data_IF_692018886671
#
_entry.id   IF_692018886671
#
_cell.length_a   1.000
_cell.length_b   1.000
_cell.length_c   1.000
_cell.angle_alpha   90.00
_cell.angle_beta   90.00
_cell.angle_gamma   90.00
#
_symmetry.space_group_name_H-M   'P 1'
#
loop_
_entity.id
_entity.type
_entity.pdbx_description
1 polymer ?
#
# COMPACT_ATOMS: atom_id res chain seq x y z
N UNK A 1 30.48 -3.26 -8.40
CA UNK A 1 29.65 -1.64 -7.94
C UNK A 1 28.27 -2.55 -7.68
N UNK A 2 28.43 -3.37 -6.31
CA UNK A 2 27.50 -4.02 -5.67
C UNK A 2 25.67 -3.50 -5.42
N UNK A 3 25.08 -4.08 -7.06
CA UNK A 3 23.85 -4.34 -6.26
C UNK A 3 23.08 -4.00 -5.09
N UNK A 4 22.74 -2.48 -4.72
CA UNK A 4 21.33 -2.30 -3.97
C UNK A 4 20.13 -2.45 -5.11
N UNK A 5 20.08 -3.75 -5.39
CA UNK A 5 18.45 -3.86 -6.15
C UNK A 5 17.35 -3.93 -4.93
N UNK A 6 18.32 -3.78 -3.86
CA UNK A 6 16.67 -3.81 -2.50
C UNK A 6 17.18 -2.64 -1.83
N UNK A 7 17.26 -1.34 -2.66
CA UNK A 7 17.10 0.27 -1.67
C UNK A 7 15.89 -0.19 -1.34
N UNK A 8 15.62 0.78 -0.03
CA UNK A 8 14.18 0.87 0.96
C UNK A 8 13.18 1.82 -0.08
N UNK A 9 13.94 2.70 -0.78
CA UNK A 9 13.20 3.79 -1.84
C UNK A 9 12.24 2.26 -2.86
N UNK A 10 13.19 2.06 -3.15
CA UNK A 10 12.74 0.85 -4.47
C UNK A 10 10.96 0.38 -3.96
N UNK A 11 11.40 -0.34 -2.19
CA UNK A 11 10.62 -0.85 -1.81
C UNK A 11 9.29 0.25 -1.46
N UNK A 12 9.73 1.38 -1.08
CA UNK A 12 8.37 2.22 -0.81
C UNK A 12 7.50 2.33 -2.53
N UNK A 13 8.63 2.51 -3.28
CA UNK A 13 7.82 2.28 -4.47
C UNK A 13 6.99 1.59 -5.06
N UNK A 14 7.41 0.40 -4.99
CA UNK A 14 6.84 -0.93 -4.85
C UNK A 14 5.18 -1.18 -3.88
N UNK A 15 5.03 -0.67 -2.96
CA UNK A 15 4.05 -0.56 -1.82
C UNK A 15 3.52 0.53 -2.24
N UNK A 16 3.67 2.01 -3.07
CA UNK A 16 2.86 2.84 -3.48
C UNK A 16 2.36 2.10 -4.49
N UNK A 17 3.03 1.46 -5.75
CA UNK A 17 2.25 1.07 -6.41
C UNK A 17 1.12 -0.33 -6.15
N UNK A 18 1.50 -0.84 -5.53
CA UNK A 18 0.52 -2.17 -4.59
C UNK A 18 -0.47 -1.57 -3.94
N UNK A 19 -0.06 -0.40 -3.34
CA UNK A 19 -1.87 0.28 -2.93
C UNK A 19 -2.40 0.57 -4.13
N UNK A 20 -1.84 1.75 -5.12
CA UNK A 20 -2.92 2.18 -6.28
C UNK A 20 -3.14 1.09 -6.80
N UNK A 21 -2.75 -0.47 -7.26
CA UNK A 21 -3.77 -1.28 -7.98
C UNK A 21 -4.41 -1.95 -6.66
N UNK A 22 -4.34 -1.61 -5.67
CA UNK A 22 -5.50 -1.89 -4.81
C UNK A 22 -6.56 -1.13 -4.81
N UNK A 23 -6.51 -0.04 -4.54
CA UNK A 23 -7.61 1.27 -4.70
C UNK A 23 -8.19 1.30 -5.77
N UNK A 24 -7.37 0.63 -6.84
CA UNK A 24 -8.10 0.61 -8.44
C UNK A 24 -9.26 -0.70 -8.45
N UNK A 25 -8.79 -1.72 -7.98
CA UNK A 25 -9.69 -3.21 -7.53
C UNK A 25 -10.73 -2.45 -6.54
N UNK A 26 -10.83 -2.09 -5.54
CA UNK A 26 -11.71 -1.27 -4.39
C UNK A 26 -12.72 -0.44 -5.63
N UNK A 27 -12.32 0.23 -6.54
CA UNK A 27 -12.90 1.15 -6.98
C UNK A 27 -13.67 0.52 -8.19
N UNK A 28 -13.48 -0.78 -8.29
CA UNK A 28 -14.32 -1.59 -9.53
C UNK A 28 -14.95 -2.42 -9.22
N UNK A 29 -14.82 -3.05 -7.99
CA UNK A 29 -15.70 -3.87 -7.42
C UNK A 29 -16.62 -3.20 -6.57
N UNK A 30 -16.80 -1.92 -6.28
CA UNK A 30 -17.75 -1.34 -5.45
C UNK A 30 -18.54 -1.24 -6.65
N UNK A 31 -18.49 -0.92 -7.88
CA UNK A 31 -19.14 -0.69 -8.58
C UNK A 31 -20.31 -1.87 -9.65
N UNK A 32 -19.74 -3.29 -8.80
CA UNK A 32 -20.16 -4.62 -8.98
C UNK A 32 -21.57 -4.37 -8.16
N UNK A 33 -22.80 -4.79 -9.02
CA UNK A 33 -23.84 -5.32 -8.14
C UNK A 33 -24.54 -6.55 -8.47
N UNK A 34 -24.25 -7.32 -7.41
CA UNK A 34 -24.81 -7.23 -5.84
C UNK A 34 -23.00 -7.03 -5.34
N UNK A 35 -22.49 -5.96 -4.82
CA UNK A 35 -21.57 -6.05 -3.97
C UNK A 35 -21.10 -7.14 -3.26
N UNK A 36 -20.20 -7.85 -3.29
CA UNK A 36 -19.59 -9.00 -2.46
C UNK A 36 -18.79 -7.95 -0.86
N UNK A 37 -19.92 -8.17 0.08
CA UNK A 37 -18.99 -7.21 0.83
C UNK A 37 -17.92 -7.63 1.63
N UNK A 38 -17.91 -8.58 2.04
CA UNK A 38 -16.72 -9.84 2.65
C UNK A 38 -15.81 -9.80 1.98
N UNK A 39 -15.44 -9.96 0.30
CA UNK A 39 -14.48 -9.11 -0.10
C UNK A 39 -14.63 -7.61 -0.02
N UNK A 40 -15.09 -6.80 -0.06
CA UNK A 40 -14.76 -5.45 0.27
C UNK A 40 -14.29 -5.19 1.24
N UNK A 41 -14.30 -6.08 2.60
CA UNK A 41 -14.07 -5.70 3.37
C UNK A 41 -12.25 -6.76 3.77
N UNK A 42 -12.51 -7.26 3.25
CA UNK A 42 -11.05 -7.76 3.11
C UNK A 42 -9.61 -6.96 2.15
N UNK A 43 -10.46 -6.18 1.27
CA UNK A 43 -9.45 -5.42 0.36
C UNK A 43 -9.24 -4.21 0.90
N UNK A 44 -10.86 -3.91 1.60
CA UNK A 44 -10.40 -2.64 2.54
C UNK A 44 -8.98 -2.78 3.56
N UNK A 45 -9.42 -3.71 4.13
CA UNK A 45 -8.46 -4.23 5.57
C UNK A 45 -6.58 -4.37 4.42
N UNK A 46 -6.57 -4.77 3.57
CA UNK A 46 -5.24 -4.83 2.95
C UNK A 46 -4.62 -3.38 2.39
N UNK A 47 -6.01 -2.66 2.03
CA UNK A 47 -5.21 -1.10 1.84
C UNK A 47 -5.02 -0.73 2.84
N UNK A 48 -5.28 -0.83 4.26
CA UNK A 48 -5.16 -0.27 5.39
C UNK A 48 -3.74 -0.87 5.74
N UNK A 49 -3.23 -1.88 5.61
CA UNK A 49 -2.05 -2.59 5.99
C UNK A 49 -0.91 -2.44 5.08
N UNK A 50 -1.37 -1.99 4.13
CA UNK A 50 -0.16 -1.43 2.69
C UNK A 50 0.11 0.35 3.26
N UNK A 51 -1.04 0.86 3.30
CA UNK A 51 -0.67 2.35 4.36
C UNK A 51 0.26 2.43 5.11
N UNK A 52 0.10 1.34 6.14
CA UNK A 52 0.66 1.53 7.62
C UNK A 52 2.27 0.98 7.28
N UNK A 53 2.45 -0.29 5.82
CA UNK A 53 3.80 -0.66 5.76
C UNK A 53 4.79 0.72 5.14
N UNK A 54 3.70 1.47 4.53
CA UNK A 54 4.06 2.96 3.84
C UNK A 54 4.93 3.92 4.52
N UNK A 55 3.85 3.93 5.64
CA UNK A 55 3.85 4.98 6.82
C UNK A 55 5.26 4.40 7.72
N UNK A 56 5.53 3.08 7.76
CA UNK A 56 6.60 2.64 8.52
C UNK A 56 7.62 2.85 7.91
N UNK A 57 7.91 2.45 6.32
CA UNK A 57 9.12 2.78 5.91
C UNK A 57 9.33 3.84 5.26
N UNK A 58 8.43 4.72 4.90
CA UNK A 58 8.83 6.60 4.98
C UNK A 58 9.54 7.32 6.33
N UNK A 59 8.75 6.32 7.60
CA UNK A 59 9.55 6.76 8.73
C UNK A 59 11.11 6.73 8.89
N UNK A 60 11.34 5.23 8.38
CA UNK A 60 12.96 4.76 8.56
C UNK A 60 13.51 5.83 7.46
N UNK A 61 13.16 5.61 6.42
CA UNK A 61 14.14 6.54 5.28
C UNK A 61 14.28 8.28 5.64
N UNK A 62 12.55 8.53 6.46
CA UNK A 62 13.09 10.19 6.43
C UNK A 62 12.23 10.21 8.09
N UNK A 63 13.15 10.19 9.11
CA UNK A 63 13.04 10.08 10.72
C UNK A 63 12.79 11.64 10.66
N UNK A 64 11.11 11.82 10.55
CA UNK A 64 10.67 13.30 10.84
C UNK A 64 10.44 12.87 12.32
N UNK A 65 11.26 13.42 13.11
CA UNK A 65 12.49 14.20 14.85
C UNK A 65 10.43 14.25 15.28
N UNK A 66 10.02 13.73 16.39
CA UNK A 66 8.88 14.09 16.61
C UNK A 66 9.57 15.31 17.65
N UNK A 67 9.28 16.46 17.38
CA UNK A 67 8.77 17.61 18.13
C UNK A 67 8.23 17.52 19.52
#
# INVERSE_FOLDING_TARGET
MDTNLHSPERRLIELRMEHADLDALIDGAARQVPADELMMRRLKKRRLALRDQIARLERVLDPKEPA
#
